data_IF_759501275191
#
_entry.id   IF_759501275191
#
_cell.length_a   1.000
_cell.length_b   1.000
_cell.length_c   1.000
_cell.angle_alpha   90.00
_cell.angle_beta   90.00
_cell.angle_gamma   90.00
#
_symmetry.space_group_name_H-M   'P 1'
#
loop_
_entity.id
_entity.type
_entity.pdbx_description
1 polymer ?
#
# COMPACT_ATOMS: atom_id res chain seq x y z
N UNK A 1 -20.74 15.67 -14.60
CA UNK A 1 -20.32 15.27 -13.68
C UNK A 1 -19.72 16.89 -13.13
N UNK A 2 -20.47 16.85 -11.62
CA UNK A 2 -20.04 17.80 -10.76
C UNK A 2 -18.95 17.62 -10.48
N UNK A 3 -17.89 18.36 -10.78
CA UNK A 3 -16.56 18.15 -9.60
C UNK A 3 -16.65 18.45 -8.65
N UNK A 4 -16.38 17.77 -7.71
CA UNK A 4 -16.64 18.00 -5.99
C UNK A 4 -15.22 19.08 -6.05
N UNK A 5 -15.37 20.06 -5.76
CA UNK A 5 -14.02 21.49 -5.41
C UNK A 5 -13.39 21.24 -4.49
N UNK A 6 -11.94 21.03 -5.02
CA UNK A 6 -11.22 20.52 -3.46
C UNK A 6 -11.62 21.71 -2.86
N UNK A 7 -11.49 21.69 -1.34
CA UNK A 7 -11.82 22.81 -0.77
C UNK A 7 -10.77 22.88 0.15
N UNK A 8 -9.67 23.54 0.89
CA UNK A 8 -8.52 23.70 1.48
C UNK A 8 -9.15 23.98 2.97
N UNK A 9 -8.87 22.97 3.79
CA UNK A 9 -8.81 22.84 5.15
C UNK A 9 -7.67 22.24 5.65
N UNK A 10 -7.14 23.22 7.03
CA UNK A 10 -6.01 22.99 8.04
C UNK A 10 -6.25 21.97 8.95
N UNK A 11 -6.06 20.87 7.97
CA UNK A 11 -5.92 19.86 9.56
C UNK A 11 -4.97 20.37 10.71
N UNK A 12 -5.31 19.95 12.10
CA UNK A 12 -4.18 19.71 12.88
C UNK A 12 -4.65 18.22 13.99
N UNK A 13 -3.45 18.05 14.47
CA UNK A 13 -3.55 16.85 15.22
C UNK A 13 -4.17 17.49 16.39
N UNK A 14 -4.88 16.81 17.06
CA UNK A 14 -5.24 17.26 18.51
C UNK A 14 -4.08 17.36 20.05
N UNK A 15 -4.20 18.22 20.77
CA UNK A 15 -3.10 18.40 21.92
C UNK A 15 -3.57 17.81 22.88
N UNK A 16 -5.07 17.32 23.50
CA UNK A 16 -5.34 16.89 24.55
C UNK A 16 -4.81 15.16 24.64
N UNK A 17 -4.32 15.08 25.50
CA UNK A 17 -3.92 13.50 25.78
C UNK A 17 -5.23 12.59 25.75
N UNK A 18 -5.58 11.61 25.09
CA UNK A 18 -6.33 10.46 24.34
C UNK A 18 -6.94 10.93 23.15
N UNK A 19 -6.57 12.97 22.92
CA UNK A 19 -7.49 12.94 21.36
C UNK A 19 -7.49 12.44 20.32
N UNK A 20 -8.12 12.24 19.35
CA UNK A 20 -7.83 11.83 18.58
C UNK A 20 -8.59 12.89 17.27
N UNK A 21 -8.35 12.70 15.46
CA UNK A 21 -9.09 13.35 14.75
C UNK A 21 -9.17 12.37 13.65
N UNK A 22 -10.45 12.03 13.98
CA UNK A 22 -11.10 11.09 12.21
C UNK A 22 -11.79 11.70 11.49
N UNK A 23 -11.94 12.00 10.21
CA UNK A 23 -12.45 12.17 9.11
C UNK A 23 -12.64 11.44 8.32
N UNK A 24 -14.65 10.68 7.70
CA UNK A 24 -15.19 11.51 8.36
C UNK A 24 -15.44 10.70 9.99
N UNK A 25 -15.93 11.28 10.35
CA UNK A 25 -16.05 10.78 11.86
C UNK A 25 -16.57 9.35 11.82
N UNK A 26 -16.05 8.12 12.90
CA UNK A 26 -16.52 6.80 13.04
C UNK A 26 -17.80 6.94 12.99
N UNK A 27 -18.77 6.96 13.44
CA UNK A 27 -20.33 7.31 13.65
C UNK A 27 -21.11 7.31 12.36
N UNK A 28 -20.02 7.63 11.58
CA UNK A 28 -21.31 7.72 9.57
C UNK A 28 -20.59 6.70 9.02
N UNK A 29 -19.93 6.13 9.48
CA UNK A 29 -18.86 4.79 8.44
C UNK A 29 -20.00 3.75 7.28
N UNK A 30 -21.60 3.64 8.80
CA UNK A 30 -22.35 2.64 8.18
C UNK A 30 -22.85 3.95 7.07
N UNK A 31 -23.26 4.94 7.33
CA UNK A 31 -24.08 5.48 6.03
C UNK A 31 -23.39 5.68 4.64
N UNK A 32 -21.86 6.11 4.85
CA UNK A 32 -20.36 5.87 4.06
C UNK A 32 -20.67 4.58 3.41
N UNK A 33 -20.86 3.87 4.02
CA UNK A 33 -20.78 2.42 3.37
C UNK A 33 -22.14 2.14 2.53
N UNK A 34 -22.81 2.52 3.46
CA UNK A 34 -24.44 2.37 2.23
C UNK A 34 -24.21 3.27 1.28
N UNK A 35 -24.23 4.59 1.28
CA UNK A 35 -23.96 5.55 0.51
C UNK A 35 -22.95 4.89 -1.22
N UNK A 36 -21.82 4.17 -0.37
CA UNK A 36 -20.61 3.46 -1.92
C UNK A 36 -21.55 2.18 -2.43
N UNK A 37 -22.48 1.63 -1.71
CA UNK A 37 -23.72 0.37 -2.54
C UNK A 37 -24.23 0.92 -3.03
N UNK A 38 -25.05 2.16 -3.09
CA UNK A 38 -25.69 2.87 -3.60
C UNK A 38 -24.85 3.24 -5.03
N UNK A 39 -23.67 4.20 -4.50
CA UNK A 39 -23.16 4.73 -5.71
C UNK A 39 -22.38 3.15 -6.84
N UNK A 40 -22.06 2.38 -6.35
CA UNK A 40 -21.68 1.19 -7.09
C UNK A 40 -22.66 0.60 -7.82
N UNK A 41 -23.81 0.48 -7.48
CA UNK A 41 -24.93 -0.14 -7.98
C UNK A 41 -25.85 0.80 -9.33
N UNK A 42 -24.81 2.33 -9.48
CA UNK A 42 -25.61 2.92 -10.09
C UNK A 42 -24.35 3.03 -11.77
N UNK A 43 -23.63 2.60 -11.63
CA UNK A 43 -22.05 1.82 -12.50
C UNK A 43 -22.17 0.97 -13.55
N UNK A 44 -23.92 1.24 -14.23
CA UNK A 44 -24.39 0.35 -15.00
C UNK A 44 -23.20 0.10 -16.30
N UNK A 45 -23.18 1.21 -16.83
CA UNK A 45 -22.70 1.24 -18.33
C UNK A 45 -20.94 1.60 -18.28
N UNK A 46 -20.44 1.11 -17.14
CA UNK A 46 -18.80 1.14 -17.41
C UNK A 46 -18.75 0.09 -17.49
N UNK A 47 -17.27 0.34 -18.52
CA UNK A 47 -16.46 -0.88 -19.03
C UNK A 47 -14.98 -0.84 -18.66
N UNK A 48 -14.75 -1.54 -17.84
CA UNK A 48 -13.22 -1.71 -17.43
C UNK A 48 -12.16 -2.98 -18.18
N UNK A 49 -11.16 -2.43 -18.76
CA UNK A 49 -10.49 -3.70 -19.60
C UNK A 49 -11.36 -4.97 -19.77
N UNK A 50 -12.42 -4.95 -20.64
CA UNK A 50 -13.32 -5.81 -21.05
C UNK A 50 -14.13 -6.21 -19.83
N UNK A 51 -14.60 -6.13 -18.88
CA UNK A 51 -15.25 -6.31 -17.56
C UNK A 51 -16.25 -5.20 -17.59
N UNK A 52 -17.51 -5.66 -17.21
CA UNK A 52 -18.48 -4.61 -16.50
C UNK A 52 -17.91 -4.40 -14.77
N UNK A 53 -18.22 -3.02 -14.92
CA UNK A 53 -17.59 -2.96 -13.70
C UNK A 53 -18.23 -3.60 -12.53
N UNK A 54 -18.95 -3.72 -12.45
CA UNK A 54 -19.84 -4.93 -11.52
C UNK A 54 -19.07 -6.08 -11.65
N UNK A 55 -18.82 -6.52 -12.52
CA UNK A 55 -18.06 -8.06 -12.55
C UNK A 55 -16.62 -7.77 -11.94
N UNK A 56 -15.83 -6.40 -12.64
CA UNK A 56 -14.65 -6.53 -12.65
C UNK A 56 -14.58 -6.33 -10.57
N UNK A 57 -15.53 -5.40 -10.30
CA UNK A 57 -15.37 -5.50 -8.76
C UNK A 57 -15.94 -6.85 -8.26
N UNK A 58 -16.69 -7.60 -8.52
CA UNK A 58 -16.68 -8.98 -7.85
C UNK A 58 -15.50 -9.67 -7.94
N UNK A 59 -15.28 -9.64 -8.71
CA UNK A 59 -13.63 -10.24 -9.05
C UNK A 59 -12.68 -9.73 -8.42
N UNK A 60 -12.41 -8.58 -8.46
CA UNK A 60 -11.25 -8.00 -7.43
C UNK A 60 -11.58 -8.12 -5.93
N UNK A 61 -12.72 -7.86 -5.20
CA UNK A 61 -13.02 -8.87 -3.76
C UNK A 61 -13.18 -10.03 -4.02
N UNK A 62 -13.33 -10.83 -4.58
CA UNK A 62 -12.85 -12.49 -4.71
C UNK A 62 -11.62 -12.54 -4.65
N UNK A 63 -10.41 -11.94 -5.06
CA UNK A 63 -8.89 -11.83 -5.64
C UNK A 63 -8.45 -11.72 -3.93
N UNK A 64 -8.78 -10.36 -3.60
CA UNK A 64 -8.17 -9.72 -2.27
C UNK A 64 -8.37 -10.46 -1.37
N UNK A 65 -9.89 -11.76 -0.91
CA UNK A 65 -10.31 -12.38 -0.15
C UNK A 65 -9.47 -13.70 -0.03
N UNK A 66 -9.13 -13.85 -1.19
CA UNK A 66 -8.49 -14.54 -1.16
C UNK A 66 -7.17 -14.72 -1.38
N UNK A 67 -6.39 -13.91 -1.91
CA UNK A 67 -5.06 -13.17 -1.30
C UNK A 67 -4.89 -12.93 0.15
N UNK A 68 -5.52 -12.37 0.90
CA UNK A 68 -5.89 -12.12 2.15
C UNK A 68 -5.90 -13.41 3.20
N UNK A 69 -6.35 -14.05 2.90
CA UNK A 69 -6.70 -15.61 3.34
C UNK A 69 -5.45 -16.46 3.43
N UNK A 70 -5.01 -16.38 2.23
CA UNK A 70 -3.75 -17.37 2.23
C UNK A 70 -2.62 -16.35 2.64
N UNK A 71 -2.42 -15.72 2.44
CA UNK A 71 -1.31 -14.43 3.17
C UNK A 71 -1.26 -15.25 4.71
N UNK A 72 -2.51 -14.56 5.27
CA UNK A 72 -2.87 -14.50 6.98
C UNK A 72 -2.67 -15.78 7.07
N UNK A 73 -3.19 -17.03 6.81
CA UNK A 73 -3.03 -18.78 7.06
C UNK A 73 -1.68 -19.08 7.21
N UNK A 74 -1.12 -18.37 6.85
CA UNK A 74 0.77 -18.62 6.56
C UNK A 74 1.49 -18.81 8.07
N UNK A 75 0.77 -17.79 8.66
CA UNK A 75 1.33 -17.20 10.41
C UNK A 75 0.18 -17.11 11.59
N UNK A 76 -0.89 -17.26 10.82
CA UNK A 76 -2.25 -17.28 11.81
C UNK A 76 -3.13 -18.22 11.62
N UNK A 77 -4.00 -18.86 12.69
CA UNK A 77 -4.98 -19.50 12.51
C UNK A 77 -6.26 -18.84 12.13
N UNK A 78 -6.66 -18.57 11.37
CA UNK A 78 -8.20 -18.19 10.57
C UNK A 78 -9.57 -19.44 11.09
N UNK A 79 -9.52 -20.19 11.84
CA UNK A 79 -10.68 -20.97 11.93
C UNK A 79 -11.66 -20.00 12.70
N UNK A 80 -11.92 -19.22 12.51
CA UNK A 80 -13.10 -18.56 12.97
C UNK A 80 -13.61 -17.35 12.15
N UNK A 81 -12.81 -17.24 11.15
CA UNK A 81 -12.83 -15.91 9.87
C UNK A 81 -13.91 -16.29 8.70
N UNK A 82 -15.49 -16.54 9.02
CA UNK A 82 -16.12 -16.50 8.30
C UNK A 82 -16.40 -15.10 7.60
N UNK A 83 -16.13 -15.72 6.02
CA UNK A 83 -16.28 -14.19 4.94
C UNK A 83 -17.45 -15.46 3.49
N UNK A 84 -18.18 -14.43 3.55
CA UNK A 84 -19.20 -14.71 3.10
C UNK A 84 -19.25 -13.42 1.15
N UNK A 85 -19.33 -13.88 0.27
CA UNK A 85 -19.30 -13.33 -0.72
C UNK A 85 -19.99 -11.91 -0.84
N UNK A 86 -21.17 -11.67 -0.10
CA UNK A 86 -21.81 -10.60 -0.19
C UNK A 86 -21.10 -9.48 1.69
N UNK A 87 -20.19 -10.21 1.88
CA UNK A 87 -19.62 -9.16 3.39
C UNK A 87 -19.22 -8.13 2.31
N UNK A 88 -19.54 -6.83 3.06
CA UNK A 88 -18.78 -5.73 2.91
C UNK A 88 -17.01 -5.59 3.07
N UNK A 89 -16.17 -4.94 2.38
CA UNK A 89 -15.05 -5.00 2.71
C UNK A 89 -14.26 -3.22 3.35
N UNK A 90 -13.65 -3.57 4.26
CA UNK A 90 -13.13 -1.92 5.16
C UNK A 90 -11.77 -2.20 4.93
N UNK A 91 -11.07 -0.95 4.08
CA UNK A 91 -9.68 -0.91 4.19
C UNK A 91 -8.70 -0.35 4.14
N UNK A 92 -7.60 -0.62 5.23
CA UNK A 92 -6.60 0.28 5.47
C UNK A 92 -5.19 0.06 4.60
N UNK A 93 -4.11 0.62 4.33
CA UNK A 93 -2.90 0.30 4.02
C UNK A 93 -1.67 1.26 4.77
N UNK A 94 -0.59 0.55 5.03
CA UNK A 94 0.63 1.12 5.27
C UNK A 94 2.00 0.09 4.66
N UNK A 95 2.98 0.86 4.45
CA UNK A 95 3.95 0.22 4.47
C UNK A 95 4.76 -0.75 5.68
N UNK A 96 5.18 -1.67 5.84
CA UNK A 96 5.40 -3.12 6.28
C UNK A 96 6.85 -2.40 7.47
N UNK A 97 6.77 -1.26 8.01
CA UNK A 97 7.50 -0.72 8.73
C UNK A 97 7.94 -0.44 10.21
N UNK A 98 8.81 0.06 10.78
CA UNK A 98 8.00 0.23 12.18
C UNK A 98 7.95 1.96 12.59
N UNK A 99 6.18 2.02 12.37
CA UNK A 99 5.60 3.23 12.23
C UNK A 99 5.04 3.90 13.45
N UNK A 100 5.28 4.98 13.70
CA UNK A 100 4.26 5.80 14.49
C UNK A 100 3.29 5.40 15.18
N UNK A 101 2.58 5.70 16.44
CA UNK A 101 1.95 4.80 17.08
C UNK A 101 0.47 5.90 15.87
N UNK A 102 0.61 6.73 15.24
CA UNK A 102 -0.88 7.17 14.93
C UNK A 102 -0.95 6.66 13.47
N UNK A 103 0.04 6.01 12.77
CA UNK A 103 -0.17 5.05 11.74
C UNK A 103 -0.96 3.96 12.36
N UNK A 104 -0.37 3.25 13.49
CA UNK A 104 -0.81 1.93 13.97
C UNK A 104 -2.39 2.14 14.21
N UNK A 105 -2.77 3.38 15.06
CA UNK A 105 -4.21 3.69 15.40
C UNK A 105 -5.08 3.35 14.13
N UNK A 106 -4.67 3.73 12.89
CA UNK A 106 -5.57 3.82 11.58
C UNK A 106 -6.09 1.60 11.48
N UNK A 107 -4.89 0.90 12.46
CA UNK A 107 -5.77 -0.61 12.01
C UNK A 107 -6.42 -0.98 13.36
N UNK A 108 -6.66 -0.32 14.30
CA UNK A 108 -7.77 0.12 15.37
C UNK A 108 -9.32 0.76 14.71
N UNK A 109 -8.91 1.70 13.94
CA UNK A 109 -9.89 2.08 13.39
C UNK A 109 -10.43 1.47 12.09
N UNK A 110 -9.81 0.63 11.59
CA UNK A 110 -9.95 -0.33 10.34
C UNK A 110 -11.11 -1.50 11.20
N UNK A 111 -10.61 -2.21 12.13
CA UNK A 111 -10.87 -3.35 12.64
C UNK A 111 -12.55 -2.99 13.55
N UNK A 112 -12.56 -1.30 14.32
CA UNK A 112 -13.48 -0.96 15.07
C UNK A 112 -14.61 -0.84 14.00
N UNK A 113 -14.68 -0.15 12.72
CA UNK A 113 -15.56 -0.01 11.64
C UNK A 113 -15.72 -1.26 11.06
N UNK A 114 -14.93 -2.03 10.94
CA UNK A 114 -15.60 -3.53 10.25
C UNK A 114 -16.20 -4.26 11.02
N UNK A 115 -16.81 -4.06 12.45
CA UNK A 115 -17.12 -4.64 14.05
C UNK A 115 -18.58 -4.07 13.50
N UNK A 116 -18.45 -2.62 13.90
CA UNK A 116 -19.64 -2.27 13.55
C UNK A 116 -20.45 -1.88 12.18
N UNK A 117 -19.55 -2.61 11.23
CA UNK A 117 -20.34 -2.67 10.03
C UNK A 117 -20.99 -3.78 9.59
N UNK A 118 -19.99 -5.38 10.57
CA UNK A 118 -20.48 -6.49 10.20
C UNK A 118 -19.53 -6.74 8.56
N UNK A 119 -18.57 -5.91 8.41
CA UNK A 119 -17.65 -5.98 7.46
C UNK A 119 -16.14 -6.68 7.40
N UNK A 120 -15.44 -7.29 6.29
CA UNK A 120 -14.25 -7.64 6.80
C UNK A 120 -13.57 -6.79 6.48
N UNK A 121 -12.53 -6.76 7.65
CA UNK A 121 -11.64 -6.17 7.75
C UNK A 121 -10.06 -6.07 7.14
N UNK A 122 -9.61 -5.70 5.97
CA UNK A 122 -8.65 -6.01 5.35
C UNK A 122 -7.71 -5.05 5.19
N UNK A 123 -6.51 -5.16 5.91
CA UNK A 123 -4.90 -3.94 5.35
C UNK A 123 -4.27 -4.45 4.44
N UNK A 124 -3.54 -3.25 3.55
CA UNK A 124 -2.74 -3.87 2.47
C UNK A 124 -1.33 -3.26 3.29
N UNK A 125 -0.96 -4.51 3.11
CA UNK A 125 0.73 -4.07 3.51
C UNK A 125 1.51 -3.45 2.43
N UNK A 126 1.34 -2.24 1.90
CA UNK A 126 2.34 -1.52 1.06
C UNK A 126 3.98 -1.73 1.18
N UNK A 127 4.32 -2.73 0.36
CA UNK A 127 5.12 -3.59 0.09
C UNK A 127 6.22 -3.42 -0.75
N UNK A 128 5.97 -2.76 -1.98
CA UNK A 128 6.65 -2.08 -3.05
C UNK A 128 7.38 -1.16 -3.13
N UNK A 129 7.55 -0.08 -1.86
CA UNK A 129 8.14 1.24 -1.80
C UNK A 129 9.70 0.47 -1.64
N UNK A 130 10.30 1.73 -1.22
CA UNK A 130 11.70 1.62 -0.65
C UNK A 130 11.69 1.82 0.68
N UNK A 131 12.68 0.78 1.20
CA UNK A 131 13.26 0.93 2.30
C UNK A 131 13.94 2.59 2.85
N UNK A 132 13.02 3.28 3.92
CA UNK A 132 13.10 4.47 4.01
C UNK A 132 14.84 4.97 4.89
N UNK A 133 14.21 3.68 5.61
CA UNK A 133 15.68 4.00 7.02
C UNK A 133 15.06 2.37 7.61
N UNK A 134 16.49 2.21 7.87
CA UNK A 134 16.68 1.04 9.01
C UNK A 134 16.75 1.54 10.78
N UNK A 135 15.95 2.48 10.94
CA UNK A 135 16.70 3.06 12.27
C UNK A 135 15.13 3.70 12.85
N UNK A 136 15.18 4.00 14.17
CA UNK A 136 13.81 4.91 14.81
C UNK A 136 14.62 5.76 15.63
N UNK A 137 13.81 7.07 15.87
CA UNK A 137 13.94 7.90 16.81
C UNK A 137 13.88 7.42 18.53
N UNK A 138 14.36 6.96 19.22
CA UNK A 138 14.07 6.83 21.02
C UNK A 138 14.08 8.35 21.22
N UNK A 139 13.52 8.62 22.20
CA UNK A 139 13.60 9.28 23.73
C UNK A 139 15.34 8.92 24.30
N UNK A 140 15.92 9.67 25.29
CA UNK A 140 16.98 9.14 25.63
C UNK A 140 17.21 10.71 26.51
N UNK A 141 17.60 9.95 27.81
CA UNK A 141 17.50 11.22 28.95
C UNK A 141 19.12 11.81 29.16
N UNK A 142 19.35 12.87 29.22
CA UNK A 142 20.63 13.18 29.65
C UNK A 142 20.06 14.02 30.85
N UNK A 143 21.53 14.56 31.22
CA UNK A 143 21.89 15.06 32.82
C UNK A 143 20.66 16.47 32.26
N UNK A 144 20.56 16.80 31.41
CA UNK A 144 19.71 18.61 31.78
C UNK A 144 18.69 18.31 30.70
N UNK A 145 18.42 17.33 29.30
CA UNK A 145 17.48 17.51 28.61
C UNK A 145 17.08 16.00 28.34
N UNK A 146 15.66 15.62 27.90
CA UNK A 146 15.15 14.58 26.73
C UNK A 146 15.50 14.75 25.38
N UNK A 147 16.81 14.33 24.88
CA UNK A 147 17.04 14.48 23.30
C UNK A 147 16.71 12.98 22.42
N UNK A 148 16.35 12.88 21.11
CA UNK A 148 16.00 11.98 20.57
C UNK A 148 17.39 10.85 20.13
N UNK A 149 17.63 9.91 20.55
CA UNK A 149 18.61 8.94 19.88
C UNK A 149 18.44 8.01 19.00
N UNK A 150 19.25 8.28 17.65
CA UNK A 150 18.63 7.40 16.16
C UNK A 150 19.31 5.73 16.91
N UNK A 151 18.53 4.84 16.75
CA UNK A 151 19.14 3.62 17.08
C UNK A 151 18.58 2.72 15.47
N UNK A 152 19.83 2.24 15.29
CA UNK A 152 19.10 1.37 13.69
C UNK A 152 19.44 0.40 14.78
N UNK A 153 17.83 -1.00 13.80
CA UNK A 153 17.70 -1.86 13.68
C UNK A 153 18.91 -2.98 12.46
N UNK A 154 18.95 -2.12 11.70
CA UNK A 154 19.44 -2.71 10.16
C UNK A 154 20.94 -1.80 10.23
N UNK A 155 21.77 -2.24 9.59
CA UNK A 155 22.83 -1.69 8.22
C UNK A 155 22.06 -0.63 7.87
N UNK A 156 22.32 0.62 7.25
CA UNK A 156 22.03 1.68 6.30
C UNK A 156 22.53 1.29 4.76
N UNK A 157 21.67 0.98 3.96
CA UNK A 157 22.38 0.33 2.85
C UNK A 157 21.56 0.71 1.51
N UNK A 158 21.70 0.43 0.51
CA UNK A 158 21.00 0.78 -1.13
C UNK A 158 19.48 0.75 -0.94
N UNK A 159 19.05 1.71 -1.78
CA UNK A 159 17.53 1.86 -1.93
C UNK A 159 16.89 0.45 -2.37
N UNK A 160 16.93 -0.39 -1.45
CA UNK A 160 15.88 -2.12 -1.61
C UNK A 160 15.14 -1.57 -1.59
N UNK A 161 13.70 -2.66 -2.67
CA UNK A 161 12.25 -2.78 -1.85
C UNK A 161 12.01 -3.50 -1.13
N UNK A 162 11.26 -2.90 -0.05
CA UNK A 162 10.78 -3.83 1.21
C UNK A 162 10.43 -4.86 0.61
N UNK A 163 9.53 -5.71 -0.13
CA UNK A 163 9.39 -6.51 -0.71
C UNK A 163 10.24 -7.90 -1.09
N UNK A 164 11.93 -7.07 -0.88
CA UNK A 164 12.69 -8.09 -1.04
C UNK A 164 13.89 -7.82 -0.20
N UNK A 165 14.21 -6.57 0.84
CA UNK A 165 14.85 -6.16 2.01
C UNK A 165 15.13 -7.80 3.30
N UNK A 166 15.87 -8.46 2.87
CA UNK A 166 16.88 -9.16 4.22
C UNK A 166 17.27 -8.51 4.93
N UNK A 167 17.52 -8.78 6.18
CA UNK A 167 18.78 -8.82 7.25
C UNK A 167 19.84 -8.58 6.42
N UNK A 168 20.54 -7.05 6.76
CA UNK A 168 22.40 -7.37 6.55
C UNK A 168 22.80 -7.83 7.73
N UNK A 169 22.32 -7.52 9.08
CA UNK A 169 23.57 -7.77 10.18
C UNK A 169 22.55 -7.95 11.17
N UNK A 170 22.51 -9.66 11.00
CA UNK A 170 21.90 -10.71 12.43
C UNK A 170 22.26 -10.01 13.63
N UNK A 171 23.80 -9.30 14.01
CA UNK A 171 23.68 -8.82 15.27
C UNK A 171 23.18 -7.59 15.53
N UNK A 172 23.18 -6.34 14.74
CA UNK A 172 22.42 -5.63 15.10
C UNK A 172 21.25 -5.44 14.58
N UNK A 173 20.33 -6.66 14.24
CA UNK A 173 19.05 -6.74 14.08
C UNK A 173 18.74 -7.29 15.90
N UNK A 174 19.07 -8.64 16.08
CA UNK A 174 18.79 -9.40 17.48
C UNK A 174 19.20 -8.93 19.08
N UNK A 175 20.14 -7.49 18.21
CA UNK A 175 20.03 -6.89 19.56
C UNK A 175 19.77 -5.19 19.58
N UNK A 176 18.82 -4.98 18.67
CA UNK A 176 17.64 -3.86 18.85
C UNK A 176 17.00 -3.63 20.07
N UNK A 177 16.10 -4.53 19.96
CA UNK A 177 15.26 -4.41 21.53
C UNK A 177 15.79 -4.02 22.79
N UNK A 178 17.06 -4.83 22.86
CA UNK A 178 17.87 -4.16 24.15
C UNK A 178 18.15 -2.83 24.25
N UNK A 179 19.07 -2.61 22.85
CA UNK A 179 19.58 -1.62 22.71
C UNK A 179 18.60 0.15 22.81
N UNK A 180 16.95 -0.24 22.32
CA UNK A 180 15.99 0.09 22.81
C UNK A 180 15.94 0.36 24.22
N UNK A 181 15.72 -0.64 24.73
CA UNK A 181 15.10 -0.49 25.72
C UNK A 181 16.31 0.19 26.82
N UNK A 182 17.60 -0.32 26.70
CA UNK A 182 18.18 0.76 27.73
C UNK A 182 18.48 1.98 26.94
N UNK A 183 17.44 2.74 26.83
CA UNK A 183 17.07 4.33 26.36
C UNK A 183 15.89 4.33 26.84
N UNK A 184 15.22 3.42 27.29
CA UNK A 184 13.55 3.40 27.45
C UNK A 184 13.20 3.27 29.07
N UNK A 185 14.35 2.56 29.98
CA UNK A 185 13.76 2.48 31.17
C UNK A 185 13.45 3.38 31.91
N UNK A 186 13.93 4.92 31.53
CA UNK A 186 13.14 5.66 33.03
C UNK A 186 12.10 6.62 32.60
N UNK A 187 11.90 5.96 31.39
CA UNK A 187 10.48 6.41 30.44
C UNK A 187 8.97 5.48 30.83
N UNK A 188 9.75 4.40 30.16
CA UNK A 188 8.72 3.04 30.32
C UNK A 188 9.44 1.75 31.01
N UNK A 189 8.56 1.34 31.73
CA UNK A 189 8.67 0.55 32.99
C UNK A 189 9.16 -0.93 31.74
N UNK A 190 7.98 -1.14 31.26
CA UNK A 190 7.90 -3.10 30.32
C UNK A 190 7.71 -2.44 28.33
N UNK A 191 8.11 -2.21 27.90
CA UNK A 191 8.42 -1.27 26.91
C UNK A 191 7.85 -2.64 26.39
N UNK A 192 6.81 -2.41 25.05
CA UNK A 192 6.03 -3.45 24.31
C UNK A 192 7.25 -3.78 23.15
N UNK A 193 8.25 -3.43 22.68
CA UNK A 193 8.77 -3.73 21.29
C UNK A 193 9.33 -5.10 22.07
N UNK A 194 9.73 -5.78 23.53
CA UNK A 194 10.40 -7.04 23.51
C UNK A 194 9.75 -8.09 22.97
N UNK A 195 8.49 -7.94 23.04
CA UNK A 195 7.18 -9.07 22.64
C UNK A 195 6.99 -8.94 21.21
N UNK A 196 7.03 -7.58 20.48
CA UNK A 196 6.91 -7.17 19.24
C UNK A 196 8.38 -8.15 19.07
N UNK A 197 9.14 -7.93 19.16
CA UNK A 197 10.68 -8.21 18.98
C UNK A 197 10.66 -10.11 19.24
N UNK A 198 9.49 -10.60 19.47
CA UNK A 198 9.92 -11.90 19.82
C UNK A 198 9.46 -12.46 18.83
N UNK A 199 7.91 -11.75 18.21
CA UNK A 199 7.21 -11.95 17.13
C UNK A 199 7.86 -12.07 15.87
N UNK A 200 8.69 -11.08 15.74
CA UNK A 200 9.77 -10.71 14.73
C UNK A 200 10.42 -11.59 14.00
N UNK A 201 11.42 -12.29 15.27
CA UNK A 201 11.97 -13.19 15.21
C UNK A 201 11.58 -14.70 14.75
N UNK A 202 10.30 -14.88 15.34
CA UNK A 202 9.96 -16.01 15.10
C UNK A 202 8.50 -16.15 13.25
N UNK A 203 8.78 -15.06 13.19
CA UNK A 203 8.24 -14.70 11.38
C UNK A 203 8.96 -16.12 10.58
N UNK A 204 8.45 -16.59 9.92
CA UNK A 204 8.40 -17.42 9.00
C UNK A 204 9.32 -16.59 7.51
N UNK A 205 9.60 -15.81 7.92
CA UNK A 205 9.95 -15.75 6.22
C UNK A 205 11.77 -14.48 6.73
N UNK A 206 12.42 -14.54 5.42
CA UNK A 206 13.68 -13.62 5.81
C UNK A 206 13.14 -12.00 5.54
N UNK A 207 12.35 -11.81 4.50
CA UNK A 207 12.35 -9.78 4.29
C UNK A 207 11.80 -9.44 5.64
N UNK A 208 12.40 -8.33 5.89
CA UNK A 208 11.89 -7.86 7.17
C UNK A 208 10.96 -7.19 7.11
N UNK A 209 10.68 -6.69 6.23
CA UNK A 209 9.03 -5.62 6.05
C UNK A 209 7.98 -6.96 6.18
N UNK A 210 8.04 -8.14 5.77
CA UNK A 210 7.10 -9.13 6.25
C UNK A 210 7.18 -9.87 7.43
N UNK A 211 8.22 -9.72 8.40
CA UNK A 211 8.35 -10.26 9.84
C UNK A 211 7.76 -9.07 10.33
N UNK A 212 8.20 -7.62 10.52
CA UNK A 212 7.24 -6.61 10.74
C UNK A 212 5.39 -6.40 10.62
N UNK A 213 5.67 -6.95 9.32
CA UNK A 213 4.14 -7.13 9.28
C UNK A 213 2.97 -8.09 10.14
N UNK A 214 3.81 -9.20 9.96
CA UNK A 214 3.38 -10.50 10.54
C UNK A 214 3.27 -10.21 12.18
N UNK A 215 4.69 -9.78 12.37
CA UNK A 215 4.88 -9.48 14.36
C UNK A 215 3.35 -8.91 14.54
N UNK A 216 3.55 -7.45 13.93
CA UNK A 216 2.10 -6.76 14.00
C UNK A 216 1.27 -7.10 14.41
N UNK A 217 0.35 -7.80 13.25
CA UNK A 217 -0.81 -8.29 12.81
C UNK A 217 -1.11 -9.54 13.91
N UNK A 218 0.18 -10.50 14.38
CA UNK A 218 -0.17 -11.36 15.55
C UNK A 218 -0.15 -9.96 16.61
N UNK A 219 0.24 -9.70 16.95
CA UNK A 219 0.41 -8.46 18.42
C UNK A 219 -1.54 -8.17 18.40
N UNK A 220 -1.62 -7.29 17.26
CA UNK A 220 -3.48 -6.91 16.65
C UNK A 220 -4.33 -8.27 16.90
N UNK A 221 -4.13 -9.20 16.97
CA UNK A 221 -4.61 -10.97 17.20
C UNK A 221 -4.72 -11.31 18.79
N UNK A 222 -3.74 -10.83 19.36
CA UNK A 222 -3.43 -11.37 21.01
C UNK A 222 -4.56 -9.97 21.58
N UNK A 223 -4.70 -8.98 21.01
CA UNK A 223 -5.67 -7.63 21.36
C UNK A 223 -7.21 -7.85 21.28
N UNK A 224 -7.31 -8.54 20.60
CA UNK A 224 -9.09 -9.25 19.95
C UNK A 224 -9.26 -8.61 18.44
N UNK A 225 -8.10 -8.31 17.59
CA UNK A 225 -8.68 -7.68 16.36
C UNK A 225 -8.74 -8.64 15.61
N UNK A 226 -9.22 -8.97 14.61
CA UNK A 226 -10.20 -9.46 13.57
C UNK A 226 -9.88 -9.10 12.23
N UNK A 227 -8.61 -8.72 11.45
CA UNK A 227 -8.11 -8.30 10.38
C UNK A 227 -7.61 -9.34 9.80
N UNK A 228 -7.46 -9.11 8.50
CA UNK A 228 -6.71 -10.06 7.13
C UNK A 228 -5.97 -8.61 6.94
N UNK A 229 -4.23 -9.58 6.74
CA UNK A 229 -3.59 -8.58 6.01
C UNK A 229 -3.30 -9.59 4.46
N UNK A 230 -2.56 -8.35 3.39
CA UNK A 230 -2.68 -9.12 1.78
C UNK A 230 -1.22 -8.16 1.91
N UNK A 231 -0.32 -8.66 1.14
CA UNK A 231 0.67 -8.01 0.37
C UNK A 231 -0.19 -7.31 -0.87
N UNK A 232 0.50 -5.62 -1.49
CA UNK A 232 0.15 -5.40 -2.10
C UNK A 232 0.64 -5.76 -3.79
N UNK A 233 1.94 -5.89 -3.69
CA UNK A 233 2.54 -6.79 -4.42
C UNK A 233 1.81 -8.19 -5.17
N UNK A 234 1.18 -9.14 -4.07
CA UNK A 234 0.46 -10.28 -4.54
C UNK A 234 -0.57 -9.85 -5.23
N UNK A 235 -1.99 -8.69 -4.93
CA UNK A 235 -2.92 -7.76 -5.73
C UNK A 235 -2.47 -7.62 -7.31
N UNK A 236 -1.17 -7.11 -7.44
CA UNK A 236 -1.00 -6.49 -8.26
C UNK A 236 -0.40 -7.54 -9.46
N UNK A 237 -0.53 -8.66 -9.06
CA UNK A 237 -0.28 -9.74 -9.87
C UNK A 237 -1.70 -10.34 -10.10
N UNK A 238 -2.61 -9.91 -10.05
CA UNK A 238 -4.47 -10.31 -9.98
C UNK A 238 -4.35 -9.92 -11.14
N UNK A 239 -5.80 -10.32 -11.61
CA UNK A 239 -6.16 -10.26 -13.19
C UNK A 239 -7.28 -9.07 -13.02
N UNK A 240 -7.33 -8.62 -11.88
CA UNK A 240 -8.34 -7.29 -11.68
C UNK A 240 -7.55 -5.71 -11.60
N UNK A 241 -6.17 -6.69 -11.36
CA UNK A 241 -5.13 -5.33 -11.60
C UNK A 241 -4.70 -5.22 -12.78
N UNK A 242 -4.57 -6.02 -13.49
CA UNK A 242 -4.21 -6.12 -15.05
C UNK A 242 -4.79 -5.47 -16.25
N UNK A 243 -6.47 -5.87 -15.44
CA UNK A 243 -7.69 -5.17 -16.26
C UNK A 243 -7.67 -3.45 -16.32
N UNK A 244 -7.45 -3.31 -14.54
CA UNK A 244 -7.27 -1.94 -14.35
C UNK A 244 -6.44 -1.44 -15.09
N UNK A 245 -5.05 -1.73 -15.22
CA UNK A 245 -3.61 -1.32 -15.98
C UNK A 245 -3.89 -1.52 -17.72
N UNK A 246 -4.45 -2.36 -18.41
CA UNK A 246 -4.99 -2.27 -19.58
C UNK A 246 -6.22 -0.89 -19.81
N UNK A 247 -7.13 -0.96 -19.09
CA UNK A 247 -7.85 0.04 -19.42
C UNK A 247 -6.77 1.63 -19.48
N UNK A 248 -6.04 1.74 -18.05
CA UNK A 248 -5.08 3.04 -18.03
C UNK A 248 -4.48 3.05 -19.58
N UNK A 249 -3.76 1.76 -19.62
CA UNK A 249 -2.74 1.98 -20.71
C UNK A 249 -3.51 2.28 -22.08
N UNK A 250 -4.64 1.89 -22.38
CA UNK A 250 -5.47 2.05 -23.70
C UNK A 250 -5.81 3.55 -24.06
N UNK A 251 -6.10 4.08 -22.71
CA UNK A 251 -6.38 5.55 -22.71
C UNK A 251 -5.32 6.52 -22.21
N UNK A 252 -4.51 6.21 -22.05
CA UNK A 252 -2.61 6.50 -21.45
C UNK A 252 -2.88 8.31 -21.62
N UNK A 253 -3.13 8.80 -22.91
CA UNK A 253 -3.24 10.58 -23.08
C UNK A 253 -4.39 10.73 -21.81
N UNK A 254 -5.22 10.80 -22.34
CA UNK A 254 -6.20 11.09 -21.12
C UNK A 254 -6.40 10.80 -20.04
N UNK A 255 -5.75 9.65 -19.28
CA UNK A 255 -5.42 9.26 -17.76
C UNK A 255 -4.62 10.35 -17.28
N UNK A 256 -3.49 10.61 -18.25
CA UNK A 256 -2.36 11.79 -18.21
C UNK A 256 -2.74 13.12 -18.11
N UNK A 257 -3.74 13.44 -18.89
CA UNK A 257 -4.37 14.87 -19.02
C UNK A 257 -5.26 15.36 -17.69
N UNK A 258 -6.14 14.25 -17.04
CA UNK A 258 -6.58 14.19 -15.65
C UNK A 258 -6.12 14.12 -14.99
N UNK A 259 -5.10 13.39 -14.48
CA UNK A 259 -4.07 13.44 -13.77
C UNK A 259 -3.79 14.65 -13.06
N UNK A 260 -2.82 14.87 -14.19
CA UNK A 260 -2.27 16.04 -14.42
C UNK A 260 -2.97 17.58 -13.83
N UNK A 261 -3.87 17.38 -14.52
CA UNK A 261 -5.14 18.79 -14.38
C UNK A 261 -5.81 18.84 -12.54
N UNK A 262 -5.67 17.40 -11.83
CA UNK A 262 -6.16 17.16 -10.69
C UNK A 262 -5.00 17.12 -9.79
N UNK A 263 -3.70 17.26 -9.76
CA UNK A 263 -2.21 17.16 -9.18
C UNK A 263 -2.23 19.07 -9.18
N UNK A 264 -2.66 19.54 -10.15
CA UNK A 264 -2.06 21.21 -10.69
C UNK A 264 -3.42 21.58 -9.64
N UNK A 265 -4.92 21.30 -9.56
CA UNK A 265 -5.55 22.00 -8.77
C UNK A 265 -5.35 21.43 -7.29
N UNK A 266 -5.21 20.33 -7.01
CA UNK A 266 -4.62 20.13 -5.67
C UNK A 266 -3.33 20.55 -4.77
N UNK A 267 -2.47 21.09 -5.41
CA UNK A 267 -1.40 21.99 -5.06
C UNK A 267 -1.27 23.45 -5.15
N UNK A 268 -2.70 23.98 -6.11
CA UNK A 268 -2.95 25.08 -6.21
C UNK A 268 -3.93 25.78 -4.99
N UNK A 269 -4.64 24.86 -4.44
CA UNK A 269 -5.71 24.77 -3.12
C UNK A 269 -5.03 24.36 -1.92
N UNK A 270 -4.01 23.54 -1.96
CA UNK A 270 -2.99 23.55 -0.90
C UNK A 270 -1.74 24.50 -0.70
N UNK A 271 -1.58 25.36 -2.09
CA UNK A 271 -0.46 25.82 -2.10
C UNK A 271 0.95 25.93 -2.16
N UNK A 272 1.02 24.28 -2.66
CA UNK A 272 2.10 23.64 -2.07
C UNK A 272 2.92 24.44 -3.58
N UNK A 273 4.77 24.54 -3.38
CA UNK A 273 5.04 25.21 -4.06
C UNK A 273 6.08 24.66 -4.71
N UNK A 274 6.46 23.20 -4.24
CA UNK A 274 7.20 21.75 -4.47
C UNK A 274 6.40 21.31 -5.72
N UNK A 275 6.75 21.20 -7.27
CA UNK A 275 5.67 20.40 -7.70
C UNK A 275 6.26 19.18 -8.15
N UNK A 276 7.45 18.54 -7.19
CA UNK A 276 7.09 17.04 -6.86
C UNK A 276 6.62 16.79 -5.79
N UNK A 277 5.59 18.06 -5.19
CA UNK A 277 4.90 17.18 -3.54
C UNK A 277 3.87 17.56 -4.27
N UNK A 278 2.35 16.64 -3.69
CA UNK A 278 3.10 15.21 -3.31
C UNK A 278 3.64 13.77 -4.60
N UNK A 279 3.19 14.12 -5.52
CA UNK A 279 3.49 13.59 -6.57
C UNK A 279 4.05 14.16 -8.12
N UNK A 280 4.86 14.12 -8.76
CA UNK A 280 4.69 14.73 -9.86
C UNK A 280 3.91 14.78 -10.69
N UNK A 281 3.90 15.83 -12.01
CA UNK A 281 3.16 15.49 -12.95
C UNK A 281 3.77 14.38 -14.28
N UNK A 282 2.62 13.93 -14.79
CA UNK A 282 3.19 12.92 -16.16
C UNK A 282 3.74 13.53 -17.02
N UNK A 283 4.88 12.72 -17.46
CA UNK A 283 5.49 13.87 -18.70
C UNK A 283 4.98 12.93 -20.25
N UNK A 284 5.78 13.16 -21.16
CA UNK A 284 5.74 12.51 -22.76
C UNK A 284 7.01 12.92 -22.85
N UNK A 285 7.71 11.95 -23.20
CA UNK A 285 8.98 11.93 -23.69
C UNK A 285 8.76 11.67 -25.62
N UNK A 286 9.05 12.12 -26.11
CA UNK A 286 8.81 12.15 -27.67
C UNK A 286 7.51 11.55 -27.93
N UNK A 287 7.31 10.12 -27.97
CA UNK A 287 5.85 10.19 -28.45
C UNK A 287 5.61 8.86 -27.35
N UNK A 288 6.06 8.72 -26.10
CA UNK A 288 5.84 7.87 -24.97
C UNK A 288 5.21 8.52 -23.86
N UNK A 289 4.30 8.21 -23.52
CA UNK A 289 3.56 8.37 -21.93
C UNK A 289 3.77 8.06 -21.15
N UNK A 290 4.06 8.91 -20.08
CA UNK A 290 4.41 8.62 -18.71
C UNK A 290 3.62 7.61 -17.82
N UNK A 291 3.61 6.68 -17.21
CA UNK A 291 2.83 6.29 -16.23
C UNK A 291 2.57 6.21 -14.90
N UNK A 292 2.02 6.36 -13.98
CA UNK A 292 1.96 6.04 -12.61
C UNK A 292 1.91 5.60 -11.24
N UNK A 293 3.66 4.48 -12.61
CA UNK A 293 3.78 3.29 -12.23
C UNK A 293 5.23 3.29 -12.57
N UNK A 294 6.15 2.38 -11.81
CA UNK A 294 7.11 2.02 -11.09
C UNK A 294 7.48 0.90 -12.05
N UNK A 295 8.31 0.64 -12.52
CA UNK A 295 9.41 -0.97 -13.21
C UNK A 295 10.69 -1.10 -12.45
N UNK A 296 10.89 -2.56 -12.66
CA UNK A 296 12.02 -2.63 -12.07
C UNK A 296 12.10 -4.13 -12.57
N UNK A 297 13.35 -4.77 -12.39
CA UNK A 297 14.00 -6.37 -13.11
C UNK A 297 14.78 -6.68 -11.93
N UNK A 298 14.90 -7.79 -11.30
CA UNK A 298 15.65 -8.56 -10.48
C UNK A 298 17.41 -7.99 -10.25
N UNK A 299 17.59 -7.62 -11.74
CA UNK A 299 18.87 -7.42 -11.73
C UNK A 299 19.35 -5.73 -11.76
N UNK A 300 17.84 -4.85 -11.47
CA UNK A 300 18.17 -3.49 -11.42
C UNK A 300 17.15 -3.21 -9.52
N UNK A 301 18.15 -2.79 -8.74
CA UNK A 301 18.05 -2.35 -7.61
C UNK A 301 17.07 -1.19 -7.53
N UNK A 302 16.89 -0.25 -8.25
CA UNK A 302 16.53 0.72 -8.48
C UNK A 302 14.95 1.07 -9.57
N UNK A 303 13.83 1.66 -8.82
CA UNK A 303 12.93 1.71 -10.08
C UNK A 303 12.72 2.81 -10.99
N UNK A 304 12.12 2.72 -11.57
CA UNK A 304 12.13 3.37 -12.90
C UNK A 304 10.98 3.90 -13.41
N UNK A 305 10.95 4.99 -13.54
CA UNK A 305 9.48 5.51 -14.46
C UNK A 305 9.32 4.30 -15.88
N UNK A 306 8.07 4.47 -15.92
CA UNK A 306 7.23 3.29 -16.90
C UNK A 306 6.54 4.30 -17.96
N UNK A 307 7.08 4.14 -19.16
CA UNK A 307 6.20 4.73 -20.19
C UNK A 307 5.64 3.85 -21.13
N UNK A 308 4.29 4.47 -21.98
CA UNK A 308 3.86 3.27 -22.73
C UNK A 308 4.02 4.33 -24.45
N UNK A 309 3.57 3.45 -25.50
CA UNK A 309 3.98 4.15 -26.44
C UNK A 309 2.47 3.21 -26.96
N UNK A 310 1.19 3.92 -27.25
CA UNK A 310 -0.21 3.44 -28.37
C UNK A 310 -0.50 4.06 -29.52
N UNK A 311 -0.41 2.87 -30.18
CA UNK A 311 -1.28 2.98 -31.91
C UNK A 311 -2.23 2.11 -31.63
N UNK A 312 -3.42 2.44 -32.97
CA UNK A 312 -4.64 1.54 -32.66
C UNK A 312 -4.33 0.12 -32.65
N UNK A 313 -3.53 0.03 -33.17
CA UNK A 313 -3.23 -2.24 -33.01
C UNK A 313 -1.84 -3.05 -31.85
N UNK A 314 -1.79 -2.12 -31.50
CA UNK A 314 0.24 -2.10 -30.61
C UNK A 314 0.16 -1.33 -29.71
N UNK A 315 0.55 -1.71 -28.12
CA UNK A 315 1.14 -0.81 -26.90
C UNK A 315 2.22 -1.91 -26.78
N UNK A 316 3.39 -0.68 -26.59
CA UNK A 316 4.37 -0.37 -25.99
C UNK A 316 4.91 -0.44 -24.98
N UNK A 317 5.09 -0.96 -23.98
CA UNK A 317 5.25 -0.45 -22.79
C UNK A 317 7.25 -0.42 -22.32
N UNK A 318 7.81 0.35 -21.81
CA UNK A 318 9.32 0.45 -21.85
C UNK A 318 9.74 1.49 -20.53
N UNK A 319 10.69 1.20 -19.99
CA UNK A 319 11.11 1.87 -18.48
C UNK A 319 12.04 3.45 -19.38
N UNK A 320 12.28 3.94 -18.84
CA UNK A 320 13.86 4.77 -18.98
C UNK A 320 15.33 4.39 -18.49
N UNK A 321 16.29 4.00 -18.83
CA UNK A 321 16.72 3.89 -20.50
C UNK A 321 16.04 3.00 -21.67
N UNK A 322 15.19 2.20 -21.23
CA UNK A 322 14.69 1.39 -22.13
C UNK A 322 15.43 0.22 -21.71
N UNK A 323 15.46 -0.39 -20.73
CA UNK A 323 16.16 -1.53 -20.34
C UNK A 323 15.48 -2.86 -20.87
N UNK A 324 14.34 -2.45 -21.28
CA UNK A 324 13.24 -3.24 -21.77
C UNK A 324 11.97 -2.95 -21.96
N UNK A 325 11.69 -3.67 -23.21
CA UNK A 325 10.26 -3.19 -24.00
C UNK A 325 9.40 -4.58 -24.51
N UNK A 326 8.19 -3.97 -23.72
CA UNK A 326 7.48 -5.20 -24.06
C UNK A 326 5.78 -4.87 -25.06
N UNK A 327 5.59 -5.77 -26.01
CA UNK A 327 4.89 -5.46 -26.71
C UNK A 327 2.98 -6.04 -26.64
N UNK A 328 2.26 -5.57 -26.45
CA UNK A 328 0.41 -5.76 -26.44
C UNK A 328 0.03 -6.00 -27.62
N UNK A 329 -0.29 -7.42 -28.43
CA UNK A 329 -1.37 -7.01 -29.43
C UNK A 329 -2.72 -6.47 -28.72
N UNK A 330 -2.80 -5.19 -29.40
CA UNK A 330 -4.39 -4.62 -28.89
C UNK A 330 -5.52 -5.18 -30.32
N UNK A 331 -5.07 -5.89 -30.83
CA UNK A 331 -6.19 -6.34 -31.83
C UNK A 331 -6.95 -7.93 -31.61
N UNK A 332 -6.07 -8.39 -30.64
CA UNK A 332 -6.96 -9.38 -29.77
C UNK A 332 -7.67 -9.54 -28.85
N UNK A 333 -8.45 -10.02 -28.03
CA UNK A 333 -9.47 -9.93 -27.16
C UNK A 333 -9.09 -9.41 -25.75
N UNK A 334 -9.47 -8.45 -25.09
CA UNK A 334 -9.03 -7.64 -23.90
C UNK A 334 -8.55 -9.30 -22.47
N UNK A 335 -9.69 -10.04 -22.86
CA UNK A 335 -8.67 -11.05 -22.08
C UNK A 335 -7.65 -11.35 -22.22
N UNK A 336 -7.27 -11.94 -23.71
CA UNK A 336 -5.89 -12.12 -24.11
C UNK A 336 -4.87 -11.36 -24.12
N UNK A 337 -5.23 -9.75 -23.13
CA UNK A 337 -4.67 -8.59 -23.62
C UNK A 337 -4.10 -8.66 -21.91
N UNK A 338 -4.73 -9.11 -21.14
CA UNK A 338 -4.85 -9.30 -19.41
C UNK A 338 -4.18 -10.59 -19.29
N UNK A 339 -4.29 -11.82 -19.97
CA UNK A 339 -3.76 -13.01 -19.82
C UNK A 339 -1.78 -12.38 -20.16
N UNK A 340 -1.55 -11.73 -21.30
CA UNK A 340 -0.17 -11.35 -21.38
C UNK A 340 0.37 -10.53 -20.58
N UNK A 341 -0.42 -9.40 -19.78
CA UNK A 341 -0.44 -8.33 -18.76
C UNK A 341 0.13 -9.14 -17.64
N UNK A 342 -0.72 -10.03 -17.43
CA UNK A 342 -0.61 -11.20 -15.97
C UNK A 342 0.97 -11.75 -16.52
N UNK A 343 1.20 -12.74 -17.63
CA UNK A 343 2.34 -13.27 -17.83
C UNK A 343 3.92 -12.58 -17.30
N UNK A 344 3.65 -11.24 -18.12
CA UNK A 344 4.91 -10.50 -17.69
C UNK A 344 4.86 -9.76 -16.31
N UNK A 345 3.88 -10.12 -15.31
CA UNK A 345 4.60 -10.11 -13.93
C UNK A 345 4.69 -11.15 -13.15
N UNK A 346 5.03 -12.02 -13.82
CA UNK A 346 5.30 -13.53 -13.61
C UNK A 346 6.23 -13.64 -13.87
N UNK A 347 7.09 -12.68 -14.80
CA UNK A 347 8.73 -12.78 -15.23
C UNK A 347 9.69 -11.99 -14.10
N UNK A 348 10.83 -11.45 -14.53
CA UNK A 348 11.79 -10.76 -13.98
C UNK A 348 11.16 -9.25 -14.04
N UNK A 349 10.39 -8.97 -14.76
CA UNK A 349 9.99 -7.77 -15.29
C UNK A 349 8.21 -7.11 -14.00
N UNK A 350 8.63 -6.41 -13.17
CA UNK A 350 7.84 -6.20 -12.41
C UNK A 350 6.98 -4.97 -12.42
N UNK A 351 5.61 -4.12 -12.49
CA UNK A 351 5.08 -3.76 -12.58
C UNK A 351 4.40 -2.59 -11.02
N UNK A 352 4.72 -1.76 -10.60
CA UNK A 352 3.60 -1.23 -9.49
C UNK A 352 3.35 0.18 -9.23
N UNK A 353 2.11 0.61 -8.45
CA UNK A 353 1.76 2.17 -8.51
C UNK A 353 2.77 3.23 -7.88
#
# INVERSE_FOLDING_TARGET
MNQASITYRKLQAPSGNGDCFIEPPVSESLSYLHANHQRFAAFTDIEIGGLSFTALRQQARDEIITAAQEHTKTYLDLTNTEVTATTSIVLTGHQPTLFHPGVWFKNFCLDHIAKRTQSLAVNLIIDHDLVKSTSIKVPSQTRNAVTLKTIAYDLSGSSNRIETTGIQDENLFNSFPQRVADQLDVFVENPMLESFWELVQQAPTDVVGQKFSQARHQLEHRMGMNSLDVPFSTLCRGASFARCLLHVLKNAARFRDIYNAAICEYQKVHRIRNPGHPVPELEILSDRIELPLWSWTSSTAQRQRLFCQVTAEQLILSDLPASFELRLDLTVSPSECVEQLQAWQQTDIQFRP
#
